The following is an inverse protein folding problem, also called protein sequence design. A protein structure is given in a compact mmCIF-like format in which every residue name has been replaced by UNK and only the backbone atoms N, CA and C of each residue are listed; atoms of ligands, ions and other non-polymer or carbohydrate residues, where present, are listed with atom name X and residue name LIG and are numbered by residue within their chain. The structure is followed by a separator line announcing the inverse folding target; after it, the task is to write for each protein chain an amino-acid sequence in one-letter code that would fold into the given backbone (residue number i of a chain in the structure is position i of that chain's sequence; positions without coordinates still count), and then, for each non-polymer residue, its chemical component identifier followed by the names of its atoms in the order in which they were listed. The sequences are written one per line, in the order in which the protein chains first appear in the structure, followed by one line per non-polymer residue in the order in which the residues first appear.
data_IF_617485819473
#
_entry.id   IF_617485819473
#
_cell.length_a   1.000
_cell.length_b   1.000
_cell.length_c   1.000
_cell.angle_alpha   90.00
_cell.angle_beta   90.00
_cell.angle_gamma   90.00
#
_symmetry.space_group_name_H-M   'P 1'
#
loop_
_entity.id
_entity.type
_entity.pdbx_description
1 polymer ?
#
# COMPACT_ATOMS: atom_id res chain seq x y z
N UNK A 1 -0.02 13.99 -24.25
CA UNK A 1 0.80 13.02 -23.39
C UNK A 1 0.56 11.87 -22.50
N UNK A 2 0.96 11.05 -22.54
CA UNK A 2 0.95 9.90 -21.38
C UNK A 2 1.96 9.73 -20.46
N UNK A 3 1.93 9.48 -19.43
CA UNK A 3 2.44 10.01 -18.04
C UNK A 3 2.75 8.17 -17.77
N UNK A 4 4.20 7.82 -17.66
CA UNK A 4 4.54 6.65 -17.33
C UNK A 4 4.53 6.33 -15.81
N UNK A 5 3.67 5.28 -15.71
CA UNK A 5 3.81 4.78 -14.22
C UNK A 5 4.68 4.12 -14.08
N UNK A 6 5.88 4.09 -13.60
CA UNK A 6 6.83 2.96 -13.49
C UNK A 6 6.77 2.36 -12.12
N UNK A 7 7.07 0.89 -11.98
CA UNK A 7 6.87 -0.05 -10.95
C UNK A 7 8.71 0.43 -10.77
N UNK A 8 8.75 0.16 -8.87
CA UNK A 8 9.90 0.62 -8.61
C UNK A 8 10.55 -0.96 -7.62
N UNK A 9 11.85 -1.35 -8.13
CA UNK A 9 11.73 -2.36 -7.88
C UNK A 9 12.78 -2.13 -6.44
N UNK A 10 11.68 -1.79 -5.57
CA UNK A 10 12.33 -2.19 -3.92
C UNK A 10 10.92 -2.60 -3.14
N UNK A 11 11.74 -2.81 -1.84
CA UNK A 11 10.24 -3.77 -0.85
C UNK A 11 9.86 -2.70 -0.40
N UNK A 12 8.46 -3.05 -0.11
CA UNK A 12 7.22 -2.69 1.19
C UNK A 12 8.45 -3.11 2.27
N UNK A 13 8.70 -1.96 3.54
CA UNK A 13 9.07 -2.08 4.74
C UNK A 13 7.93 -1.75 5.68
N UNK A 14 8.18 -2.90 6.44
CA UNK A 14 7.15 -3.03 7.65
C UNK A 14 7.56 -1.37 8.40
N UNK A 15 6.64 -0.67 9.00
CA UNK A 15 7.05 0.65 9.75
C UNK A 15 6.86 1.41 8.64
N UNK A 16 7.41 1.53 7.49
CA UNK A 16 7.44 2.41 6.42
C UNK A 16 5.79 3.15 5.96
N UNK A 17 5.94 4.53 5.99
CA UNK A 17 4.62 4.98 4.99
C UNK A 17 4.86 5.37 4.30
N UNK A 18 3.90 4.69 3.50
CA UNK A 18 3.73 5.36 1.57
C UNK A 18 2.51 5.71 1.32
N UNK A 19 2.60 6.98 0.66
CA UNK A 19 1.16 7.75 0.13
C UNK A 19 0.33 6.96 -1.29
N UNK A 20 -0.73 7.62 -1.26
CA UNK A 20 -1.54 6.83 -2.70
C UNK A 20 -2.51 8.22 -2.61
N UNK A 21 -2.28 9.22 -3.09
CA UNK A 21 -3.39 10.43 -4.11
C UNK A 21 -3.05 11.45 -2.61
N UNK A 22 -4.18 11.41 -1.76
CA UNK A 22 -4.48 12.21 -0.85
C UNK A 22 -3.84 11.32 0.67
N UNK A 23 -3.79 10.30 0.74
CA UNK A 23 -3.97 8.97 1.36
C UNK A 23 -2.38 9.04 2.41
N UNK A 24 -1.99 7.86 2.98
CA UNK A 24 -0.99 7.96 3.68
C UNK A 24 -1.24 6.19 4.23
N UNK A 25 -0.65 5.50 4.26
CA UNK A 25 -0.94 3.91 4.25
C UNK A 25 0.25 3.86 4.66
N UNK A 26 0.12 3.65 6.49
CA UNK A 26 1.46 2.56 7.19
C UNK A 26 1.02 0.98 6.96
N UNK A 27 2.97 0.74 6.75
CA UNK A 27 2.91 -0.94 6.39
C UNK A 27 3.37 -1.54 7.79
N UNK A 28 2.55 -2.28 8.41
CA UNK A 28 2.23 -3.23 9.36
C UNK A 28 2.79 -4.52 9.67
N UNK A 29 2.73 -5.11 8.47
CA UNK A 29 3.00 -6.28 8.64
C UNK A 29 3.15 -6.86 7.08
N UNK A 30 4.25 -7.69 7.04
CA UNK A 30 4.12 -8.97 5.44
C UNK A 30 3.46 -9.78 5.83
N UNK A 31 2.67 -10.00 4.33
CA UNK A 31 1.55 -11.36 4.77
C UNK A 31 1.93 -12.79 3.80
N UNK A 32 1.83 -13.61 4.57
CA UNK A 32 2.07 -14.85 3.67
C UNK A 32 0.85 -15.61 3.15
N UNK A 33 1.32 -16.56 2.22
CA UNK A 33 0.09 -17.18 2.14
C UNK A 33 -0.50 -17.16 0.52
N UNK A 34 -0.23 -16.09 0.10
CA UNK A 34 -0.17 -15.25 -1.53
C UNK A 34 0.76 -15.45 -2.29
N UNK A 35 0.04 -15.85 -3.36
CA UNK A 35 0.97 -15.73 -4.80
C UNK A 35 1.84 -14.40 -4.79
N UNK A 36 1.46 -13.40 -4.94
CA UNK A 36 1.93 -11.98 -5.38
C UNK A 36 2.16 -11.07 -3.93
N UNK A 37 3.28 -10.37 -3.90
CA UNK A 37 3.49 -9.65 -2.42
C UNK A 37 2.21 -8.64 -1.85
N UNK A 38 2.16 -9.31 -0.69
CA UNK A 38 1.00 -9.05 0.08
C UNK A 38 1.02 -8.45 1.86
N UNK A 39 0.80 -7.17 1.77
CA UNK A 39 0.96 -6.44 2.97
C UNK A 39 -0.09 -6.14 3.65
N UNK A 40 -0.35 -6.07 5.28
CA UNK A 40 -1.53 -5.33 5.77
C UNK A 40 -0.97 -4.03 6.09
N UNK A 41 -1.97 -2.99 5.83
CA UNK A 41 -2.17 -1.49 5.69
C UNK A 41 -3.09 -0.62 6.26
N UNK A 42 -2.30 0.03 7.19
CA UNK A 42 -3.11 0.92 8.04
C UNK A 42 -3.72 2.54 7.56
N UNK A 43 -4.42 2.88 6.86
CA UNK A 43 -4.60 4.28 6.28
C UNK A 43 -4.45 5.06 7.71
N UNK A 44 -4.12 6.46 7.45
CA UNK A 44 -3.77 7.94 8.31
C UNK A 44 -5.50 7.80 8.91
N UNK A 45 -7.07 7.34 8.67
CA UNK A 45 -7.83 7.80 9.34
C UNK A 45 -8.29 6.61 9.78
N UNK A 46 -7.66 5.36 10.20
CA UNK A 46 -7.77 4.14 10.89
C UNK A 46 -8.65 3.41 9.61
N UNK A 47 -8.52 3.26 8.77
CA UNK A 47 -9.01 2.07 7.50
C UNK A 47 -7.81 1.26 7.43
N UNK A 48 -8.62 -0.22 7.63
CA UNK A 48 -7.11 -1.14 7.26
C UNK A 48 -7.54 -1.96 6.42
N UNK A 49 -6.34 -2.83 5.39
CA UNK A 49 -6.96 -3.55 4.49
C UNK A 49 -5.28 -4.66 4.07
N UNK A 50 -5.82 -5.55 3.82
CA UNK A 50 -4.49 -6.47 3.37
C UNK A 50 -4.59 -6.41 1.43
N UNK A 51 -3.81 -5.72 1.52
CA UNK A 51 -3.36 -5.23 -0.06
C UNK A 51 -2.24 -6.39 -0.53
N UNK A 52 -2.74 -7.10 -1.89
CA UNK A 52 -2.35 -8.44 -2.86
C UNK A 52 -1.89 -7.57 -4.08
N UNK A 53 -0.10 -7.74 -4.16
CA UNK A 53 0.12 -7.48 -5.13
C UNK A 53 0.54 -5.69 -5.27
N UNK A 54 1.10 -5.60 -3.87
CA UNK A 54 1.38 -4.63 -3.63
C UNK A 54 2.93 -3.92 -4.01
N UNK A 55 3.04 -2.95 -4.61
CA UNK A 55 4.34 -2.52 -4.96
C UNK A 55 3.97 -1.01 -4.75
N UNK A 56 5.66 -0.21 -4.70
CA UNK A 56 5.69 0.99 -5.41
C UNK A 56 5.75 1.35 -6.74
N UNK A 57 5.47 2.29 -6.77
CA UNK A 57 5.72 3.02 -8.59
C UNK A 57 5.62 4.37 -8.54
N UNK A 58 6.69 5.00 -9.52
CA UNK A 58 7.15 6.10 -9.28
C UNK A 58 5.98 7.12 -10.39
N UNK A 59 5.06 8.03 -9.84
CA UNK A 59 3.98 8.74 -10.59
C UNK A 59 4.34 10.25 -10.48
N UNK A 60 3.30 10.73 -11.17
CA UNK A 60 3.63 12.38 -11.06
C UNK A 60 3.48 12.99 -10.05
N UNK A 61 3.18 12.28 -8.60
CA UNK A 61 3.18 13.00 -7.47
C UNK A 61 4.02 11.84 -6.87
N UNK A 62 5.45 12.06 -7.07
CA UNK A 62 6.09 11.10 -6.51
C UNK A 62 6.20 9.25 -6.64
N UNK A 63 6.69 8.85 -5.72
CA UNK A 63 6.69 7.59 -4.83
C UNK A 63 5.20 7.06 -4.28
N UNK A 64 4.33 6.77 -4.65
CA UNK A 64 2.84 5.87 -4.30
C UNK A 64 3.10 4.05 -4.13
N UNK A 65 2.11 3.89 -3.35
CA UNK A 65 1.34 2.36 -3.07
C UNK A 65 0.77 2.04 -4.34
N UNK A 66 0.57 1.01 -4.62
CA UNK A 66 -0.81 0.84 -5.70
C UNK A 66 -0.54 -1.06 -5.02
N UNK A 67 -1.75 -1.43 -5.33
CA UNK A 67 -1.86 -2.63 -5.42
C UNK A 67 -2.99 -3.39 -6.00
N UNK A 68 -2.98 -4.65 -6.39
CA UNK A 68 -4.15 -4.89 -7.36
C UNK A 68 -5.16 -4.91 -6.75
N UNK A 69 -5.41 -6.12 -5.70
CA UNK A 69 -6.83 -6.25 -5.18
C UNK A 69 -6.42 -5.81 -3.60
N UNK A 70 -7.71 -5.57 -2.45
CA UNK A 70 -7.50 -5.61 -1.22
C UNK A 70 -8.50 -6.38 -0.83
N UNK A 71 -8.36 -7.24 0.48
CA UNK A 71 -9.06 -8.11 1.26
C UNK A 71 -9.11 -7.35 2.69
N UNK A 72 -10.50 -7.99 3.48
CA UNK A 72 -10.32 -7.58 4.93
C UNK A 72 -10.49 -5.87 4.93
N UNK A 73 -11.12 -5.15 4.34
CA UNK A 73 -10.78 -3.78 4.31
C UNK A 73 -12.12 -3.20 5.47
N UNK A 74 -11.57 -1.97 6.18
CA UNK A 74 -12.78 -2.32 7.70
C UNK A 74 -11.72 -0.65 8.05
N UNK A 75 -12.87 -0.19 8.93
CA UNK A 75 -12.48 1.26 9.64
C UNK A 75 -12.37 0.51 11.12
N UNK A 76 -10.92 0.27 11.65
CA UNK A 76 -11.01 -0.34 13.12
C UNK A 76 -10.98 0.92 14.68
N UNK A 77 -11.82 1.30 15.01
CA UNK A 77 -11.92 1.99 15.89
C UNK A 77 -10.42 2.10 17.09
N UNK A 78 -10.41 3.50 16.98
CA UNK A 78 -9.08 3.93 18.01
C UNK A 78 -9.87 3.64 19.68
N UNK A 79 -9.11 3.14 20.10
CA UNK A 79 -9.35 2.79 22.01
C UNK A 79 -8.60 3.74 22.34
#
# INVERSE_FOLDING_TARGET
MTQEIRRRNEPLLVGGMYGQGTSHYLVTEHLDGFLFPAVHLRRQDGYELDAVGAALYDTQRGVEIQWDYSLHGRFVPET
#
